data_IF_136956416445
#
_entry.id   IF_136956416445
#
_cell.length_a   1.000
_cell.length_b   1.000
_cell.length_c   1.000
_cell.angle_alpha   90.00
_cell.angle_beta   90.00
_cell.angle_gamma   90.00
#
_symmetry.space_group_name_H-M   'P 1'
#
loop_
_entity.id
_entity.type
_entity.pdbx_description
1 polymer ?
#
# COMPACT_ATOMS: atom_id res chain seq x y z
N UNK A 1 63.48 3.76 -25.72
CA UNK A 1 62.53 3.13 -25.38
C UNK A 1 61.86 3.10 -24.49
N UNK A 2 60.70 3.72 -24.56
CA UNK A 2 59.85 3.48 -23.20
C UNK A 2 58.39 2.58 -23.22
N UNK A 3 58.57 1.51 -22.79
CA UNK A 3 57.85 0.53 -22.99
C UNK A 3 56.30 1.24 -21.71
N UNK A 4 55.48 1.12 -22.41
CA UNK A 4 53.85 1.93 -22.06
C UNK A 4 53.42 0.27 -21.34
N UNK A 5 53.56 -0.08 -20.58
CA UNK A 5 52.90 -1.35 -19.44
C UNK A 5 51.33 -0.72 -19.43
N UNK A 6 50.26 -0.48 -20.53
CA UNK A 6 49.07 -0.55 -19.60
C UNK A 6 48.56 -1.96 -19.30
N UNK A 7 48.84 -2.06 -17.88
CA UNK A 7 48.43 -3.13 -17.09
C UNK A 7 46.42 -2.38 -17.06
N UNK A 8 46.08 -2.95 -17.54
CA UNK A 8 44.52 -3.03 -17.69
C UNK A 8 44.50 -3.92 -16.07
N UNK A 9 43.73 -3.10 -15.25
CA UNK A 9 43.34 -3.89 -13.99
C UNK A 9 42.01 -4.09 -14.14
N UNK A 10 42.42 -5.59 -14.64
CA UNK A 10 40.55 -6.48 -13.93
C UNK A 10 40.36 -6.20 -13.03
N UNK A 11 39.51 -5.29 -12.59
CA UNK A 11 38.54 -5.46 -11.50
C UNK A 11 37.83 -6.56 -10.93
N UNK A 12 37.68 -7.55 -10.98
CA UNK A 12 37.19 -8.63 -10.40
C UNK A 12 36.21 -8.66 -9.61
N UNK A 13 34.82 -7.61 -9.41
CA UNK A 13 33.74 -7.17 -8.65
C UNK A 13 33.47 -9.05 -8.42
N UNK A 14 34.07 -9.74 -7.43
CA UNK A 14 33.46 -11.33 -6.54
C UNK A 14 32.42 -10.55 -5.88
N UNK A 15 31.11 -10.41 -6.83
CA UNK A 15 30.02 -10.24 -5.93
C UNK A 15 29.58 -11.66 -5.24
N UNK A 16 29.61 -11.43 -4.00
CA UNK A 16 29.42 -12.78 -2.80
C UNK A 16 28.14 -13.98 -3.68
N UNK A 17 27.47 -13.27 -3.86
CA UNK A 17 26.62 -14.84 -4.84
C UNK A 17 26.65 -14.44 -6.40
N UNK A 18 25.78 -15.86 -7.00
CA UNK A 18 26.20 -16.14 -8.61
C UNK A 18 24.71 -15.38 -8.80
N UNK A 19 25.23 -14.02 -9.44
CA UNK A 19 24.10 -13.00 -9.91
C UNK A 19 23.38 -13.90 -11.26
N UNK A 20 22.09 -14.85 -11.16
CA UNK A 20 21.90 -15.05 -12.43
C UNK A 20 20.99 -13.85 -12.83
N UNK A 21 21.60 -13.46 -14.11
CA UNK A 21 20.64 -12.25 -14.87
C UNK A 21 19.90 -12.65 -15.39
N UNK A 22 18.41 -12.58 -14.71
CA UNK A 22 17.24 -12.92 -15.94
C UNK A 22 16.82 -11.62 -16.76
N UNK A 23 16.36 -11.63 -17.82
CA UNK A 23 16.08 -10.45 -19.15
C UNK A 23 14.90 -10.30 -18.27
N UNK A 24 14.31 -10.34 -17.27
CA UNK A 24 12.95 -9.70 -16.71
C UNK A 24 12.99 -8.57 -16.03
N UNK A 25 13.23 -7.27 -16.42
CA UNK A 25 13.42 -5.58 -15.79
C UNK A 25 12.61 -5.40 -14.73
N UNK A 26 12.53 -5.10 -13.67
CA UNK A 26 11.87 -4.43 -11.79
C UNK A 26 10.18 -4.21 -12.61
N UNK A 27 10.38 -3.20 -13.35
CA UNK A 27 9.34 -2.46 -14.41
C UNK A 27 8.45 -3.70 -14.90
N UNK A 28 8.92 -4.38 -15.57
CA UNK A 28 7.57 -5.80 -15.77
C UNK A 28 6.92 -6.51 -14.98
N UNK A 29 7.80 -6.71 -13.92
CA UNK A 29 7.27 -7.45 -12.70
C UNK A 29 6.42 -7.08 -11.89
N UNK A 30 6.52 -5.52 -11.78
CA UNK A 30 5.60 -4.99 -10.90
C UNK A 30 4.45 -4.24 -12.02
N UNK A 31 4.30 -4.23 -13.45
CA UNK A 31 2.91 -4.19 -14.34
C UNK A 31 2.24 -5.71 -14.63
N UNK A 32 2.87 -6.78 -13.96
CA UNK A 32 2.30 -8.36 -14.29
C UNK A 32 1.57 -8.50 -12.89
N UNK A 33 2.20 -7.88 -11.96
CA UNK A 33 1.21 -7.81 -10.68
C UNK A 33 0.19 -6.62 -10.65
N UNK A 34 0.46 -5.70 -11.56
CA UNK A 34 -0.37 -4.53 -11.38
C UNK A 34 -1.84 -5.62 -12.09
N UNK A 35 -1.61 -6.07 -13.27
CA UNK A 35 -2.57 -6.78 -14.29
C UNK A 35 -3.12 -8.21 -13.87
N UNK A 36 -2.34 -8.30 -12.61
CA UNK A 36 -2.86 -9.71 -11.66
C UNK A 36 -4.41 -9.09 -10.42
N UNK A 37 -3.84 -7.81 -10.33
CA UNK A 37 -4.61 -7.01 -9.11
C UNK A 37 -5.96 -6.67 -10.01
N UNK A 38 -6.03 -6.76 -11.10
CA UNK A 38 -6.96 -6.11 -12.03
C UNK A 38 -8.39 -6.64 -11.71
N UNK A 39 -8.64 -8.23 -11.95
CA UNK A 39 -9.66 -8.78 -11.77
C UNK A 39 -10.02 -8.33 -10.04
N UNK A 40 -9.20 -8.59 -9.03
CA UNK A 40 -9.76 -7.98 -8.00
C UNK A 40 -10.44 -6.80 -7.73
N UNK A 41 -10.00 -5.86 -8.76
CA UNK A 41 -10.90 -4.45 -8.58
C UNK A 41 -12.34 -4.74 -9.21
N UNK A 42 -12.01 -5.07 -10.15
CA UNK A 42 -13.41 -5.33 -11.25
C UNK A 42 -14.05 -6.18 -10.21
N UNK A 43 -14.59 -7.23 -9.49
CA UNK A 43 -15.17 -7.72 -8.24
C UNK A 43 -15.55 -6.88 -7.37
N UNK A 44 -14.46 -6.26 -6.67
CA UNK A 44 -14.58 -4.82 -6.16
C UNK A 44 -15.95 -3.76 -6.94
N UNK A 45 -15.84 -3.39 -7.70
CA UNK A 45 -16.25 -3.04 -8.34
C UNK A 45 -17.64 -2.92 -8.69
N UNK A 46 -18.10 -4.34 -8.86
CA UNK A 46 -19.20 -4.87 -9.18
C UNK A 46 -19.87 -5.34 -7.55
N UNK A 47 -19.12 -5.63 -6.45
CA UNK A 47 -19.63 -5.48 -4.89
C UNK A 47 -19.87 -3.99 -4.43
N UNK A 48 -19.46 -3.28 -4.50
CA UNK A 48 -19.26 -1.70 -4.03
C UNK A 48 -19.80 -0.47 -4.98
N UNK A 49 -19.83 -0.77 -6.20
CA UNK A 49 -20.19 0.49 -7.06
C UNK A 49 -18.91 0.72 -7.21
N UNK A 50 -18.82 2.19 -7.99
CA UNK A 50 -17.19 2.81 -8.86
C UNK A 50 -16.61 3.24 -7.02
N UNK A 51 -17.14 3.49 -5.95
CA UNK A 51 -15.99 3.97 -5.08
C UNK A 51 -14.81 3.12 -4.55
N UNK A 52 -14.48 2.14 -4.69
CA UNK A 52 -13.65 1.36 -4.87
C UNK A 52 -12.54 1.92 -5.59
N UNK A 53 -12.98 1.86 -6.75
CA UNK A 53 -12.45 2.75 -8.27
C UNK A 53 -11.55 3.76 -7.88
N UNK A 54 -12.41 5.04 -7.55
CA UNK A 54 -12.33 6.23 -7.12
C UNK A 54 -10.96 6.54 -5.94
N UNK A 55 -10.86 5.46 -4.81
CA UNK A 55 -9.93 5.28 -4.23
C UNK A 55 -8.67 4.68 -4.78
N UNK A 56 -8.86 3.93 -5.22
CA UNK A 56 -7.38 3.22 -5.59
C UNK A 56 -7.06 4.25 -6.73
N UNK A 57 -7.74 4.83 -7.87
CA UNK A 57 -7.03 6.35 -8.99
C UNK A 57 -6.24 7.37 -7.98
N UNK A 58 -7.02 7.51 -6.95
CA UNK A 58 -6.65 8.76 -6.25
C UNK A 58 -4.91 8.30 -4.86
N UNK A 59 -5.21 6.99 -4.55
CA UNK A 59 -4.18 6.33 -4.20
C UNK A 59 -3.22 6.04 -4.63
N UNK A 60 -3.40 5.75 -6.33
CA UNK A 60 -2.17 5.42 -6.87
C UNK A 60 -1.56 6.91 -7.53
N UNK A 61 -2.73 7.77 -7.69
CA UNK A 61 -1.61 9.25 -8.43
C UNK A 61 -1.65 9.95 -7.37
N UNK A 62 -1.41 9.96 -6.12
CA UNK A 62 -0.93 10.48 -5.18
C UNK A 62 0.39 9.45 -4.47
N UNK A 63 0.37 8.49 -5.12
CA UNK A 63 1.34 7.47 -4.34
C UNK A 63 2.79 7.74 -5.72
N UNK A 64 2.18 8.31 -7.02
CA UNK A 64 3.27 8.09 -7.82
C UNK A 64 3.31 10.18 -8.09
N UNK A 65 2.50 10.92 -7.48
CA UNK A 65 3.12 12.30 -7.32
C UNK A 65 3.98 12.38 -6.38
N UNK A 66 3.65 11.92 -5.17
CA UNK A 66 4.81 12.10 -3.87
C UNK A 66 5.98 11.25 -4.00
N UNK A 67 5.80 10.16 -4.52
CA UNK A 67 7.34 9.57 -5.14
C UNK A 67 7.80 10.86 -6.13
N UNK A 68 7.33 11.36 -7.10
CA UNK A 68 7.98 12.54 -7.93
C UNK A 68 8.58 13.60 -7.19
N UNK A 69 7.61 14.34 -6.39
CA UNK A 69 7.62 15.50 -5.81
C UNK A 69 9.27 15.26 -4.70
N UNK A 70 9.18 14.20 -4.11
CA UNK A 70 10.34 13.83 -3.07
C UNK A 70 11.71 13.62 -4.04
N UNK A 71 11.83 12.55 -5.16
CA UNK A 71 13.13 12.47 -5.76
C UNK A 71 13.38 13.92 -6.59
N UNK A 72 12.36 14.60 -6.87
CA UNK A 72 12.67 16.21 -7.00
C UNK A 72 13.15 17.01 -6.30
N UNK A 73 12.81 17.03 -5.15
CA UNK A 73 13.22 17.72 -4.39
C UNK A 73 14.40 17.67 -3.42
N UNK A 74 14.93 16.09 -3.76
CA UNK A 74 16.02 15.88 -3.25
C UNK A 74 16.82 15.64 -4.09
N UNK A 75 16.51 15.86 -5.80
CA UNK A 75 17.53 15.56 -6.80
C UNK A 75 18.26 14.27 -6.75
N UNK A 76 17.10 13.28 -6.63
CA UNK A 76 18.03 11.70 -6.96
C UNK A 76 17.06 11.97 -8.55
N UNK A 77 17.77 10.77 -9.24
CA UNK A 77 17.32 10.41 -10.34
C UNK A 77 16.37 9.83 -10.80
N UNK A 78 15.57 10.45 -12.06
CA UNK A 78 14.00 10.26 -11.69
C UNK A 78 13.60 8.82 -12.19
N UNK A 79 13.22 7.27 -11.33
CA UNK A 79 12.89 6.22 -11.59
C UNK A 79 11.46 5.75 -11.35
N UNK A 80 11.08 6.59 -11.59
CA UNK A 80 9.26 6.86 -11.95
C UNK A 80 9.18 5.83 -12.99
N UNK A 81 9.61 5.43 -13.84
CA UNK A 81 9.34 4.44 -14.94
C UNK A 81 9.33 2.96 -14.24
N UNK A 82 9.34 2.59 -13.00
CA UNK A 82 9.47 1.26 -12.34
C UNK A 82 7.77 0.40 -11.84
N UNK A 83 6.85 1.41 -11.95
CA UNK A 83 6.07 1.76 -11.79
C UNK A 83 5.11 0.94 -10.13
N UNK A 84 6.31 1.40 -9.39
CA UNK A 84 6.54 0.35 -8.42
C UNK A 84 5.65 1.61 -7.00
N UNK A 85 5.58 2.78 -7.53
CA UNK A 85 4.36 3.70 -6.46
C UNK A 85 3.41 3.28 -6.57
N UNK A 86 2.88 3.33 -8.27
CA UNK A 86 1.62 2.35 -8.57
C UNK A 86 1.02 1.61 -8.10
N UNK A 87 2.00 0.66 -8.29
CA UNK A 87 1.86 -0.65 -7.05
C UNK A 87 1.44 -0.40 -5.76
N UNK A 88 2.17 0.32 -4.92
CA UNK A 88 2.39 0.36 -4.12
C UNK A 88 0.79 1.22 -3.09
N UNK A 89 0.16 2.02 -4.27
CA UNK A 89 -0.58 2.93 -4.16
C UNK A 89 -1.99 1.96 -4.46
N UNK A 90 -1.92 1.15 -5.02
CA UNK A 90 -3.04 0.11 -5.45
C UNK A 90 -3.16 -1.15 -4.65
N UNK A 91 -1.93 -1.45 -4.09
CA UNK A 91 -1.81 -2.30 -2.94
C UNK A 91 -2.55 -1.76 -1.43
N UNK A 92 -2.49 -0.85 -1.17
CA UNK A 92 -3.05 0.23 -0.22
C UNK A 92 -4.37 0.34 -0.46
N UNK A 93 -4.52 0.85 -1.24
CA UNK A 93 -6.40 1.09 -2.04
C UNK A 93 -7.02 0.15 -1.62
N UNK A 94 -6.78 -1.38 -2.08
CA UNK A 94 -7.22 -2.61 -1.96
C UNK A 94 -7.26 -2.78 -0.58
N UNK A 95 -6.22 -2.27 0.41
CA UNK A 95 -6.72 -2.46 1.62
C UNK A 95 -7.82 -2.02 2.20
N UNK A 96 -8.17 -1.00 1.91
CA UNK A 96 -9.10 0.52 2.71
C UNK A 96 -10.26 -0.17 2.60
N UNK A 97 -11.64 0.46 3.69
CA UNK A 97 -12.73 0.19 3.23
C UNK A 97 -13.19 1.05 2.04
N UNK A 98 -14.09 0.10 1.26
CA UNK A 98 -15.08 1.12 0.05
C UNK A 98 -15.45 2.47 0.66
N UNK A 99 -16.10 2.77 1.71
CA UNK A 99 -16.64 3.91 2.49
C UNK A 99 -15.47 4.80 2.82
N UNK A 100 -14.25 4.61 2.66
CA UNK A 100 -13.24 5.41 3.48
C UNK A 100 -13.38 7.13 2.21
N UNK A 101 -13.16 8.52 3.06
CA UNK A 101 -13.19 9.30 2.49
C UNK A 101 -11.92 9.51 1.48
N UNK A 102 -11.52 10.43 0.15
CA UNK A 102 -10.61 10.19 -0.45
C UNK A 102 -9.87 10.93 -0.02
N UNK A 103 -9.87 11.58 1.39
CA UNK A 103 -8.79 12.32 1.68
C UNK A 103 -7.62 11.09 2.51
N UNK A 104 -8.26 10.26 3.09
CA UNK A 104 -7.64 8.94 3.77
C UNK A 104 -6.11 8.38 3.02
N UNK A 105 -6.52 7.59 1.65
CA UNK A 105 -5.55 7.69 0.88
C UNK A 105 -4.57 8.34 0.35
N UNK A 106 -5.37 9.89 0.57
CA UNK A 106 -3.75 10.95 0.09
C UNK A 106 -2.94 10.66 1.37
N UNK A 107 -3.47 11.00 2.65
CA UNK A 107 -2.51 10.45 4.06
C UNK A 107 -1.60 9.71 4.17
N UNK A 108 -2.42 8.46 3.93
CA UNK A 108 -1.80 6.87 4.06
C UNK A 108 -0.73 6.73 2.46
N UNK A 109 -0.67 7.23 1.07
CA UNK A 109 0.24 7.41 0.49
C UNK A 109 1.37 8.00 0.59
N UNK A 110 1.10 9.40 1.28
CA UNK A 110 2.19 10.06 1.72
C UNK A 110 2.92 9.84 3.00
N UNK A 111 2.60 9.10 3.12
CA UNK A 111 3.58 8.07 4.96
C UNK A 111 3.80 7.03 4.02
N UNK A 112 3.40 6.15 3.36
CA UNK A 112 3.84 4.77 2.42
C UNK A 112 4.95 4.69 1.55
N UNK A 113 4.99 6.33 0.63
CA UNK A 113 6.05 6.54 -0.02
C UNK A 113 7.20 7.39 0.17
N UNK A 114 6.81 8.59 1.56
CA UNK A 114 7.62 9.56 1.97
C UNK A 114 8.42 8.78 2.97
N UNK A 115 7.82 8.46 3.84
CA UNK A 115 8.44 7.90 5.33
C UNK A 115 9.06 6.70 4.85
N UNK A 116 8.08 5.43 4.41
CA UNK A 116 8.63 3.68 4.45
C UNK A 116 9.77 3.90 3.31
N UNK A 117 9.30 4.10 2.14
CA UNK A 117 9.62 3.78 0.94
C UNK A 117 11.03 4.99 0.41
N UNK A 118 10.80 6.30 0.83
CA UNK A 118 12.15 6.74 0.08
C UNK A 118 12.98 7.24 1.25
N UNK A 119 12.63 7.41 2.22
CA UNK A 119 13.47 7.52 3.41
C UNK A 119 14.52 6.51 3.47
N UNK A 120 14.06 5.22 3.80
CA UNK A 120 15.11 4.40 3.75
C UNK A 120 15.61 4.03 2.16
N UNK A 121 15.48 4.59 1.59
CA UNK A 121 16.52 4.58 0.21
C UNK A 121 15.54 4.48 -1.48
N UNK A 122 14.41 3.88 -1.30
CA UNK A 122 14.19 3.51 -2.32
C UNK A 122 13.73 1.68 -2.23
N UNK A 123 13.06 1.06 -3.74
CA UNK A 123 12.55 0.12 -3.87
C UNK A 123 13.99 -0.98 -3.42
N UNK A 124 13.84 -1.96 -2.67
CA UNK A 124 14.61 -3.27 -2.30
C UNK A 124 15.23 -2.95 -1.32
N UNK A 125 15.35 -1.57 -0.61
CA UNK A 125 15.98 -0.64 0.73
C UNK A 125 14.97 -0.92 2.12
N UNK A 126 14.11 -1.34 1.73
CA UNK A 126 12.80 -0.89 2.59
C UNK A 126 12.42 -1.91 3.82
N UNK A 127 12.54 -2.14 4.72
CA UNK A 127 12.04 -3.37 5.85
C UNK A 127 10.95 -4.24 5.85
N UNK A 128 10.19 -2.84 5.65
CA UNK A 128 9.00 -3.11 5.74
C UNK A 128 7.88 -2.77 4.52
N UNK A 129 7.31 -3.28 4.16
CA UNK A 129 5.75 -3.00 2.88
C UNK A 129 5.31 -2.27 2.92
N UNK A 130 5.61 -0.88 2.24
CA UNK A 130 4.89 0.30 1.92
C UNK A 130 3.93 0.30 2.28
N UNK A 131 2.68 -0.31 1.86
CA UNK A 131 1.49 -0.39 1.39
C UNK A 131 0.79 -1.07 3.01
N UNK A 132 1.30 -2.04 3.87
CA UNK A 132 1.12 -2.23 4.76
C UNK A 132 1.15 -1.30 6.17
N UNK A 133 2.59 -0.70 6.20
CA UNK A 133 3.25 0.44 6.85
C UNK A 133 2.00 1.59 6.70
N UNK A 134 1.74 2.01 5.36
CA UNK A 134 0.94 2.97 5.53
C UNK A 134 -0.60 2.60 5.79
N UNK A 135 -1.17 1.52 5.80
CA UNK A 135 -2.71 0.83 6.07
C UNK A 135 -2.18 0.97 7.91
N UNK A 136 -1.09 0.15 8.57
CA UNK A 136 -1.35 0.18 10.16
C UNK A 136 -1.01 1.94 10.27
N UNK A 137 -0.33 2.85 9.53
CA UNK A 137 -0.56 4.39 10.14
C UNK A 137 -1.77 5.17 10.12
N UNK A 138 -2.65 4.39 9.06
CA UNK A 138 -4.08 5.01 8.86
C UNK A 138 -4.97 4.34 10.05
N UNK A 139 -4.64 3.23 10.18
CA UNK A 139 -5.58 2.14 11.48
C UNK A 139 -4.97 3.15 12.67
N UNK A 140 -3.86 3.38 13.01
CA UNK A 140 -3.39 3.96 14.51
C UNK A 140 -4.26 4.96 14.46
N UNK A 141 -4.39 5.94 13.11
CA UNK A 141 -4.26 7.78 13.10
C UNK A 141 -5.69 8.28 13.22
N UNK A 142 -6.71 6.74 12.20
CA UNK A 142 -8.38 7.00 12.09
C UNK A 142 -8.80 6.00 11.93
N UNK A 143 -9.06 5.47 12.98
CA UNK A 143 -9.19 4.29 13.45
C UNK A 143 -10.79 3.74 12.92
N UNK A 144 -11.60 4.70 13.56
CA UNK A 144 -13.26 4.49 13.08
C UNK A 144 -13.32 4.75 11.43
N UNK A 145 -12.46 5.83 10.72
CA UNK A 145 -12.71 5.53 9.27
C UNK A 145 -12.04 4.35 8.44
N UNK A 146 -11.10 3.39 9.45
CA UNK A 146 -10.84 2.02 8.67
C UNK A 146 -11.78 1.17 8.86
N UNK A 147 -12.17 0.99 10.50
CA UNK A 147 -12.78 -0.19 10.85
C UNK A 147 -14.43 0.15 10.60
N UNK A 148 -14.75 0.71 9.57
CA UNK A 148 -15.96 0.73 9.07
C UNK A 148 -16.93 0.15 7.99
N UNK A 149 -17.10 -1.12 8.34
CA UNK A 149 -17.56 -1.96 7.52
C UNK A 149 -18.79 -1.90 6.37
N UNK A 150 -18.99 -1.88 4.94
CA UNK A 150 -20.12 -2.00 3.95
C UNK A 150 -20.55 -2.68 3.78
N UNK A 151 -21.49 -2.85 4.15
CA UNK A 151 -21.98 -4.59 2.97
C UNK A 151 -21.96 -4.34 1.44
N UNK A 152 -22.14 -5.05 0.59
CA UNK A 152 -21.74 -5.49 -0.55
C UNK A 152 -23.21 -5.26 -1.48
N UNK A 153 -23.76 -4.49 -2.61
CA UNK A 153 -24.58 -4.42 -2.56
C UNK A 153 -25.63 -5.83 -3.37
N UNK A 154 -24.68 -6.83 -3.58
CA UNK A 154 -25.28 -8.29 -3.88
C UNK A 154 -25.84 -8.79 -2.49
N UNK A 155 -25.85 -8.30 -1.69
CA UNK A 155 -26.61 -8.59 0.02
C UNK A 155 -27.49 -7.52 0.40
N UNK A 156 -27.40 -6.32 -0.39
CA UNK A 156 -28.91 -5.26 0.02
C UNK A 156 -29.81 -6.00 -0.16
N UNK A 157 -30.72 -6.50 0.67
CA UNK A 157 -32.11 -7.01 0.35
C UNK A 157 -32.26 -8.13 0.41
N UNK A 158 -31.43 -9.30 0.61
CA UNK A 158 -31.31 -10.70 1.11
C UNK A 158 -31.33 -11.19 2.24
N UNK A 159 -30.53 -10.33 3.47
CA UNK A 159 -30.32 -11.15 4.34
C UNK A 159 -31.36 -9.51 5.46
N UNK A 160 -32.26 -9.78 6.58
CA UNK A 160 -32.85 -8.65 7.52
C UNK A 160 -32.00 -8.84 8.89
N UNK A 161 -30.59 -9.31 8.39
CA UNK A 161 -29.62 -8.82 9.18
C UNK A 161 -28.25 -8.67 8.88
N UNK A 162 -28.29 -7.22 8.96
CA UNK A 162 -26.81 -6.88 8.43
C UNK A 162 -25.83 -6.93 9.32
N UNK A 163 -25.04 -7.66 9.35
CA UNK A 163 -23.75 -8.06 10.46
C UNK A 163 -22.48 -6.79 9.72
N UNK A 164 -22.37 -5.77 10.44
CA UNK A 164 -21.48 -4.60 9.71
C UNK A 164 -20.23 -4.58 10.44
N UNK A 165 -20.76 -4.82 11.68
CA UNK A 165 -18.87 -5.72 12.70
C UNK A 165 -18.91 -7.66 12.80
N UNK A 166 -17.56 -7.81 12.75
CA UNK A 166 -17.69 -9.09 13.19
C UNK A 166 -18.68 -9.37 14.90
N UNK A 167 -19.01 -10.64 14.74
CA UNK A 167 -19.61 -10.98 15.83
C UNK A 167 -19.05 -10.87 17.29
N UNK A 168 -17.72 -11.10 17.30
CA UNK A 168 -16.76 -10.60 18.52
C UNK A 168 -17.04 -9.06 18.72
N UNK A 169 -16.93 -8.20 17.82
CA UNK A 169 -16.86 -6.56 18.07
C UNK A 169 -17.85 -6.46 18.74
N UNK A 170 -19.15 -6.84 18.87
CA UNK A 170 -20.17 -6.37 19.14
C UNK A 170 -20.22 -7.00 20.68
N UNK A 171 -20.03 -8.20 21.04
CA UNK A 171 -19.47 -9.03 22.39
C UNK A 171 -18.44 -8.32 22.70
N UNK A 172 -17.46 -7.40 22.60
CA UNK A 172 -16.26 -6.41 23.13
C UNK A 172 -16.80 -5.69 23.70
N UNK A 173 -17.78 -4.87 22.61
CA UNK A 173 -18.52 -3.62 23.26
C UNK A 173 -19.40 -4.00 24.44
N UNK A 174 -20.24 -4.89 24.30
CA UNK A 174 -21.17 -5.24 25.41
C UNK A 174 -20.32 -5.59 26.62
N UNK A 175 -19.15 -6.69 26.70
CA UNK A 175 -18.23 -6.88 27.82
C UNK A 175 -17.92 -5.48 28.33
N UNK A 176 -17.49 -4.33 27.27
CA UNK A 176 -16.59 -3.19 28.04
C UNK A 176 -17.89 -2.21 28.73
N UNK A 177 -19.24 -2.46 28.00
CA UNK A 177 -20.53 -1.27 28.49
C UNK A 177 -21.09 -1.62 29.86
N UNK A 178 -20.83 -3.81 30.18
CA UNK A 178 -21.33 -4.53 31.15
C UNK A 178 -20.25 -4.43 32.24
N UNK A 179 -18.86 -3.81 32.03
CA UNK A 179 -17.51 -3.68 33.36
C UNK A 179 -17.68 -2.43 34.06
N UNK A 180 -18.13 -1.37 32.36
CA UNK A 180 -18.36 0.28 33.43
C UNK A 180 -19.56 0.26 34.39
N UNK A 181 -20.50 -0.20 33.82
CA UNK A 181 -21.50 -0.56 34.64
C UNK A 181 -21.61 -0.52 35.88
N UNK A 182 -20.18 -2.14 36.22
CA UNK A 182 -20.54 -2.60 37.45
C UNK A 182 -19.29 -1.84 38.12
N UNK A 183 -18.33 -0.91 37.59
CA UNK A 183 -17.34 0.07 38.26
C UNK A 183 -18.40 0.75 38.74
N UNK A 184 -19.40 1.36 38.28
CA UNK A 184 -20.27 2.56 38.54
C UNK A 184 -20.67 2.19 39.69
N UNK A 185 -21.37 1.07 40.09
CA UNK A 185 -22.05 0.52 40.95
C UNK A 185 -21.06 0.14 42.68
N UNK A 186 -19.88 0.73 42.90
CA UNK A 186 -18.82 0.05 43.79
C UNK A 186 -18.86 1.50 44.26
#
# INVERSE_FOLDING_TARGET
MSGNDNKVRIVLDVAYQPQVRTETDTRRIMMDVIIALMPALIVAIFQFGWRPLGVAMVSMITAVFFEWAYRKLMKKSNMIGDCSAALTGLLMAMTMPPSSPLWLPITGSFFAIVVVKQLYGGLGKNFLNPALAGRAFLIASYANHMTTWVVPNSLKGSVDGTTMATPMTYLYSCLLYTSDAADDMQ
#
